data_IF_728857572869
#
_entry.id   IF_728857572869
#
_cell.length_a   1.000
_cell.length_b   1.000
_cell.length_c   1.000
_cell.angle_alpha   90.00
_cell.angle_beta   90.00
_cell.angle_gamma   90.00
#
_symmetry.space_group_name_H-M   'P 1'
#
loop_
_entity.id
_entity.type
_entity.pdbx_description
1 polymer ?
#
# COMPACT_ATOMS: atom_id res chain seq x y z
N UNK A 1 -43.00 -19.41 -17.01
CA UNK A 1 -41.51 -19.25 -17.53
C UNK A 1 -41.48 -17.32 -17.04
N UNK A 2 -41.93 -17.53 -15.28
CA UNK A 2 -41.44 -16.09 -14.75
C UNK A 2 -41.01 -15.90 -13.35
N UNK A 3 -40.02 -17.12 -13.39
CA UNK A 3 -39.41 -17.18 -11.63
C UNK A 3 -37.35 -16.81 -11.80
N UNK A 4 -37.25 -17.74 -13.07
CA UNK A 4 -35.69 -17.58 -13.15
C UNK A 4 -35.23 -15.85 -13.46
N UNK A 5 -35.79 -14.82 -14.24
CA UNK A 5 -35.69 -13.70 -14.23
C UNK A 5 -35.76 -12.57 -13.26
N UNK A 6 -36.24 -13.12 -12.19
CA UNK A 6 -36.78 -12.05 -10.72
C UNK A 6 -35.30 -12.33 -9.92
N UNK A 7 -35.32 -13.23 -9.70
CA UNK A 7 -33.65 -13.65 -8.72
C UNK A 7 -32.31 -12.97 -9.75
N UNK A 8 -32.16 -13.23 -10.99
CA UNK A 8 -31.08 -12.72 -11.49
C UNK A 8 -30.81 -11.04 -11.21
N UNK A 9 -32.19 -10.13 -11.91
CA UNK A 9 -32.41 -8.68 -11.44
C UNK A 9 -32.17 -8.55 -9.88
N UNK A 10 -32.63 -9.24 -8.99
CA UNK A 10 -32.05 -9.50 -7.59
C UNK A 10 -30.65 -9.38 -6.91
N UNK A 11 -30.13 -10.33 -7.79
CA UNK A 11 -28.95 -10.56 -7.80
C UNK A 11 -28.28 -9.25 -8.17
N UNK A 12 -28.35 -9.15 -9.34
CA UNK A 12 -27.68 -7.86 -10.09
C UNK A 12 -28.17 -6.59 -9.37
N UNK A 13 -28.95 -6.54 -8.97
CA UNK A 13 -29.03 -5.29 -8.25
C UNK A 13 -28.42 -5.17 -6.57
N UNK A 14 -28.57 -6.26 -6.01
CA UNK A 14 -28.00 -6.22 -4.63
C UNK A 14 -26.14 -6.53 -5.13
N UNK A 15 -25.25 -6.91 -6.12
CA UNK A 15 -23.94 -6.54 -6.36
C UNK A 15 -23.99 -5.00 -6.98
N UNK A 16 -25.02 -4.59 -7.56
CA UNK A 16 -24.54 -2.85 -7.59
C UNK A 16 -24.70 -2.11 -6.71
N UNK A 17 -25.63 -2.73 -5.49
CA UNK A 17 -25.89 -2.01 -4.38
C UNK A 17 -24.38 -1.85 -3.68
N UNK A 18 -23.75 -2.94 -3.42
CA UNK A 18 -22.22 -3.13 -3.16
C UNK A 18 -21.41 -2.49 -3.58
N UNK A 19 -21.68 -1.79 -4.74
CA UNK A 19 -20.34 -1.41 -5.40
C UNK A 19 -20.80 0.30 -5.55
N UNK A 20 -22.17 0.85 -4.85
CA UNK A 20 -22.29 2.43 -4.55
C UNK A 20 -22.31 2.37 -3.32
N UNK A 21 -21.68 1.63 -2.80
CA UNK A 21 -20.38 2.23 -1.29
C UNK A 21 -19.22 2.53 -1.52
N UNK A 22 -19.23 3.52 -2.43
CA UNK A 22 -18.39 4.58 -2.47
C UNK A 22 -18.23 5.76 -1.24
N UNK A 23 -18.04 5.14 -0.31
CA UNK A 23 -18.40 6.36 0.67
C UNK A 23 -17.99 7.73 1.07
N UNK A 24 -18.68 8.81 0.82
CA UNK A 24 -17.68 10.03 0.69
C UNK A 24 -16.32 9.82 1.63
N UNK A 25 -15.35 9.59 1.53
CA UNK A 25 -13.89 9.56 2.25
C UNK A 25 -13.40 10.35 2.55
N UNK A 26 -13.88 11.50 2.08
CA UNK A 26 -13.63 12.88 2.61
C UNK A 26 -14.23 13.17 4.22
N UNK A 27 -15.64 12.79 4.11
CA UNK A 27 -16.65 12.84 5.46
C UNK A 27 -16.10 11.74 6.57
N UNK A 28 -15.29 10.65 6.02
CA UNK A 28 -14.82 9.45 7.20
C UNK A 28 -13.66 10.45 7.54
N UNK A 29 -12.58 10.69 6.62
CA UNK A 29 -11.24 10.94 6.95
C UNK A 29 -11.54 12.38 7.81
N UNK A 30 -12.21 13.18 7.68
CA UNK A 30 -12.50 14.15 8.56
C UNK A 30 -12.61 13.45 10.86
N UNK A 31 -13.34 12.34 10.31
CA UNK A 31 -13.75 12.16 11.58
C UNK A 31 -12.98 11.07 12.19
N UNK A 32 -11.84 10.31 11.85
CA UNK A 32 -10.85 10.01 12.27
C UNK A 32 -9.62 11.24 12.87
N UNK A 33 -9.98 12.51 12.59
CA UNK A 33 -9.02 13.23 13.21
C UNK A 33 -9.64 14.14 13.87
N UNK A 34 -11.32 14.06 14.52
CA UNK A 34 -11.52 15.31 14.73
C UNK A 34 -11.40 15.21 16.33
N UNK A 35 -11.88 13.82 16.69
CA UNK A 35 -11.45 13.30 18.31
C UNK A 35 -10.23 13.53 18.87
N UNK A 36 -9.19 12.96 17.51
CA UNK A 36 -8.12 12.52 18.28
C UNK A 36 -6.71 14.01 17.25
N UNK A 37 -7.38 14.83 17.38
CA UNK A 37 -6.19 15.79 16.88
C UNK A 37 -4.84 15.59 17.28
N UNK A 38 -4.45 15.76 18.75
CA UNK A 38 -3.57 15.87 19.30
C UNK A 38 -2.24 14.81 19.24
N UNK A 39 -3.03 13.36 19.33
CA UNK A 39 -2.20 12.08 19.04
C UNK A 39 -1.77 12.00 17.34
N UNK A 40 -2.81 12.58 16.51
CA UNK A 40 -2.41 13.00 15.02
C UNK A 40 -1.61 13.75 15.02
N UNK A 41 -1.43 14.93 15.11
CA UNK A 41 -0.33 15.93 15.33
C UNK A 41 0.88 15.57 15.75
N UNK A 42 0.94 14.46 16.76
CA UNK A 42 2.17 14.22 17.51
C UNK A 42 2.93 12.97 16.02
N UNK A 43 1.78 11.55 15.98
CA UNK A 43 1.99 11.01 14.91
C UNK A 43 2.24 11.96 13.61
N UNK A 44 1.89 12.81 13.20
CA UNK A 44 2.33 13.34 11.68
C UNK A 44 3.69 13.85 12.19
N UNK A 45 4.11 14.42 13.33
CA UNK A 45 5.65 14.99 13.54
C UNK A 45 6.15 14.20 13.46
N UNK A 46 6.28 13.20 14.08
CA UNK A 46 6.81 11.71 13.96
C UNK A 46 7.44 11.37 12.36
N UNK A 47 6.26 11.23 12.12
CA UNK A 47 6.40 10.59 10.46
C UNK A 47 7.85 11.94 9.56
N UNK A 48 7.34 13.33 9.44
CA UNK A 48 7.69 14.48 9.14
C UNK A 48 9.25 14.05 10.06
N UNK A 49 10.08 13.67 11.16
CA UNK A 49 11.14 13.65 11.55
C UNK A 49 11.59 12.19 10.97
N UNK A 50 10.96 11.52 10.64
CA UNK A 50 11.92 10.19 9.98
C UNK A 50 11.84 10.57 8.77
N UNK A 51 11.37 11.44 8.20
CA UNK A 51 11.54 11.79 6.69
C UNK A 51 12.90 12.84 6.54
N UNK A 52 12.92 14.17 7.44
CA UNK A 52 13.95 14.45 7.70
C UNK A 52 15.66 13.36 8.27
N UNK A 53 15.28 12.33 9.07
CA UNK A 53 16.55 11.52 9.19
C UNK A 53 16.70 10.91 7.71
N UNK A 54 15.86 10.14 6.98
CA UNK A 54 16.27 9.74 5.64
C UNK A 54 16.71 10.72 4.84
N UNK A 55 16.32 11.68 4.65
CA UNK A 55 17.43 13.08 3.97
C UNK A 55 18.64 13.23 4.57
N UNK A 56 19.08 13.18 6.01
CA UNK A 56 20.07 13.69 6.93
C UNK A 56 21.21 12.47 6.63
N UNK A 57 20.49 11.31 6.28
CA UNK A 57 21.63 9.87 6.04
C UNK A 57 22.89 10.71 4.40
N UNK A 58 22.24 11.10 3.74
CA UNK A 58 22.46 11.58 2.64
C UNK A 58 24.07 12.35 3.04
N UNK A 59 23.19 13.42 3.76
CA UNK A 59 24.90 14.49 4.21
C UNK A 59 25.60 13.96 4.68
N UNK A 60 25.37 13.12 6.21
CA UNK A 60 26.29 12.38 7.12
C UNK A 60 27.36 11.61 5.30
N UNK A 61 26.95 11.17 4.70
CA UNK A 61 27.75 10.18 3.76
C UNK A 61 28.69 11.00 2.98
N UNK A 62 28.18 12.25 2.94
CA UNK A 62 28.91 13.41 1.93
C UNK A 62 30.07 13.52 3.46
N UNK A 63 29.86 13.93 4.39
CA UNK A 63 30.90 13.54 5.35
C UNK A 63 32.18 13.14 5.04
N UNK A 64 31.61 11.98 5.26
CA UNK A 64 32.25 10.63 5.35
C UNK A 64 33.06 10.39 4.17
N UNK A 65 32.89 10.93 2.41
CA UNK A 65 33.10 10.79 1.17
C UNK A 65 33.80 11.86 1.54
N UNK A 66 33.97 13.13 1.82
CA UNK A 66 34.93 14.47 1.70
C UNK A 66 36.35 14.08 2.98
N UNK A 67 36.06 12.91 3.69
CA UNK A 67 36.89 12.71 5.09
C UNK A 67 37.55 12.12 4.24
N UNK A 68 37.33 10.80 3.40
CA UNK A 68 37.95 9.75 2.42
C UNK A 68 38.88 10.14 1.58
N UNK A 69 38.49 11.27 0.93
CA UNK A 69 38.92 12.17 -0.33
C UNK A 69 40.21 13.28 -0.03
N UNK A 70 40.20 13.40 1.45
CA UNK A 70 41.30 13.93 1.87
C UNK A 70 40.85 15.46 1.53
N UNK A 71 39.70 15.67 2.12
CA UNK A 71 38.99 17.47 1.87
C UNK A 71 38.37 17.67 3.18
N UNK A 72 38.09 16.49 4.27
CA UNK A 72 37.32 16.31 5.17
C UNK A 72 38.14 17.83 6.69
N UNK A 73 37.27 18.39 7.09
CA UNK A 73 37.70 19.67 8.17
C UNK A 73 37.61 18.85 9.15
N UNK A 74 36.69 17.89 9.24
CA UNK A 74 36.63 17.00 10.73
C UNK A 74 37.25 16.10 11.12
N UNK A 75 37.95 15.68 12.03
CA UNK A 75 38.82 14.32 13.05
C UNK A 75 37.83 13.39 12.95
N UNK A 76 38.28 12.30 13.00
CA UNK A 76 37.34 10.84 12.68
C UNK A 76 36.76 10.65 13.80
N UNK A 77 36.90 11.39 15.35
CA UNK A 77 36.65 11.12 16.17
C UNK A 77 35.02 11.93 16.76
N UNK A 78 35.11 13.63 15.64
CA UNK A 78 33.91 14.24 15.23
C UNK A 78 32.93 13.04 14.55
N UNK A 79 33.32 12.77 13.34
CA UNK A 79 32.43 11.88 12.31
C UNK A 79 31.89 10.89 13.29
N UNK A 80 32.36 9.83 13.78
CA UNK A 80 32.26 8.80 14.77
C UNK A 80 30.93 9.37 15.56
N UNK A 81 31.16 10.47 16.67
CA UNK A 81 30.74 10.87 17.36
C UNK A 81 28.97 11.38 16.95
N UNK A 82 29.09 12.15 15.45
CA UNK A 82 27.94 12.45 14.67
C UNK A 82 27.25 10.92 14.58
N UNK A 83 27.72 9.93 14.06
CA UNK A 83 27.30 8.74 13.76
C UNK A 83 26.47 8.26 14.70
N UNK A 84 27.10 7.68 15.76
CA UNK A 84 26.69 7.55 17.09
C UNK A 84 25.40 8.85 17.29
N UNK A 85 25.11 9.25 17.73
CA UNK A 85 24.66 10.86 18.23
C UNK A 85 22.95 10.37 16.75
N UNK A 86 23.47 10.20 15.96
CA UNK A 86 22.47 9.73 14.72
C UNK A 86 21.87 8.84 15.12
N UNK A 87 22.45 7.81 15.43
CA UNK A 87 21.91 6.42 15.86
C UNK A 87 20.66 6.45 16.79
N UNK A 88 21.22 7.12 17.93
CA UNK A 88 20.66 7.23 19.08
C UNK A 88 18.94 8.26 18.42
N UNK A 89 19.31 9.19 18.02
CA UNK A 89 18.29 10.09 17.17
C UNK A 89 17.25 9.21 16.54
N UNK A 90 17.52 8.60 15.35
CA UNK A 90 16.82 7.74 14.90
C UNK A 90 16.20 6.59 16.25
N UNK A 91 16.70 6.05 16.85
CA UNK A 91 16.19 5.03 17.79
C UNK A 91 15.02 5.90 18.37
N UNK A 92 15.13 7.06 19.16
CA UNK A 92 14.36 7.98 19.99
C UNK A 92 12.97 7.98 19.28
N UNK A 93 13.53 8.45 18.17
CA UNK A 93 12.01 8.97 16.76
C UNK A 93 11.68 7.49 17.06
N UNK A 94 12.22 6.46 16.35
CA UNK A 94 11.17 4.94 16.30
C UNK A 94 10.40 4.59 17.82
N UNK A 95 11.01 5.13 18.73
CA UNK A 95 10.30 4.72 20.09
C UNK A 95 9.21 6.13 20.27
N UNK A 96 9.09 7.38 20.04
CA UNK A 96 8.39 8.18 19.49
C UNK A 96 7.03 7.15 18.79
N UNK A 97 7.43 6.71 17.87
CA UNK A 97 6.75 6.18 16.60
C UNK A 97 5.69 5.46 17.43
N UNK A 98 6.29 4.37 18.28
CA UNK A 98 5.79 2.80 18.66
C UNK A 98 4.51 3.69 19.57
N UNK A 99 4.70 4.58 20.38
CA UNK A 99 3.83 5.03 21.47
C UNK A 99 2.70 5.80 20.67
N UNK A 100 2.86 6.88 19.81
CA UNK A 100 1.85 7.47 18.94
C UNK A 100 1.10 6.87 18.16
N UNK A 101 2.03 6.07 16.68
CA UNK A 101 1.17 5.79 15.68
C UNK A 101 -0.16 4.66 16.31
N UNK A 102 0.21 3.50 16.60
CA UNK A 102 -0.53 2.56 16.93
C UNK A 102 -1.95 3.48 18.36
N UNK A 103 -1.30 4.15 18.98
CA UNK A 103 -2.33 4.82 19.75
C UNK A 103 -3.33 5.75 18.90
N UNK A 104 -2.90 6.06 17.70
CA UNK A 104 -3.15 7.07 16.26
C UNK A 104 -4.77 6.17 16.35
N UNK A 105 -3.95 5.01 15.52
CA UNK A 105 -5.08 4.14 14.48
C UNK A 105 -6.05 3.70 15.43
N UNK A 106 -5.58 3.22 16.41
CA UNK A 106 -6.77 2.75 17.77
C UNK A 106 -7.74 3.34 17.88
N UNK A 107 -7.73 4.39 18.08
CA UNK A 107 -8.29 5.46 18.02
C UNK A 107 -9.39 6.06 17.17
N UNK A 108 -8.86 6.29 15.97
CA UNK A 108 -8.97 6.49 14.91
C UNK A 108 -10.26 5.28 14.57
N UNK A 109 -9.99 4.07 14.47
CA UNK A 109 -11.08 2.68 14.40
C UNK A 109 -12.14 2.93 15.33
N UNK A 110 -11.29 3.26 16.84
CA UNK A 110 -12.95 3.13 17.84
C UNK A 110 -13.91 4.34 17.10
N UNK A 111 -13.31 5.38 16.79
CA UNK A 111 -14.05 6.45 16.65
C UNK A 111 -15.31 6.17 15.35
N UNK A 112 -14.55 5.74 14.28
CA UNK A 112 -15.47 5.03 13.28
C UNK A 112 -16.11 4.14 13.53
N UNK A 113 -15.99 3.12 14.53
CA UNK A 113 -16.72 1.78 14.66
C UNK A 113 -17.82 2.26 14.99
N UNK A 114 -17.89 3.18 16.29
CA UNK A 114 -18.85 3.76 17.37
C UNK A 114 -19.67 4.80 16.22
N UNK A 115 -19.07 5.27 14.78
CA UNK A 115 -20.11 6.01 14.56
C UNK A 115 -20.90 5.26 13.82
N UNK A 116 -20.07 4.42 12.82
CA UNK A 116 -20.88 3.34 11.97
C UNK A 116 -22.03 2.37 12.97
N UNK A 117 -21.96 2.24 14.01
CA UNK A 117 -23.09 1.48 15.03
C UNK A 117 -23.89 2.62 15.15
N UNK A 118 -23.57 3.82 15.19
CA UNK A 118 -24.56 5.13 15.67
C UNK A 118 -25.29 5.26 14.89
N UNK A 119 -25.09 5.43 13.59
CA UNK A 119 -26.13 5.50 12.03
C UNK A 119 -26.63 4.47 11.47
N UNK A 120 -26.26 2.80 12.11
CA UNK A 120 -26.78 2.16 12.24
C UNK A 120 -28.15 1.77 12.81
N UNK A 121 -27.74 2.31 14.54
CA UNK A 121 -28.71 2.35 14.65
C UNK A 121 -29.76 3.53 14.44
N UNK A 122 -29.70 4.18 14.18
CA UNK A 122 -30.35 5.77 13.96
C UNK A 122 -31.35 4.82 12.32
N UNK A 123 -31.10 3.89 11.82
CA UNK A 123 -31.67 3.70 10.54
C UNK A 123 -33.22 3.36 10.63
N UNK A 124 -34.13 3.64 9.93
CA UNK A 124 -35.27 2.88 10.24
C UNK A 124 -35.20 1.46 10.30
N UNK A 125 -36.35 0.48 11.26
CA UNK A 125 -36.39 -0.90 11.05
C UNK A 125 -36.91 -1.91 9.40
N UNK A 126 -36.84 -0.70 8.49
CA UNK A 126 -37.16 -1.36 7.24
C UNK A 126 -36.30 -1.48 6.14
N UNK A 127 -35.17 -0.54 6.71
CA UNK A 127 -33.66 -0.42 6.26
C UNK A 127 -32.80 -1.61 6.58
N UNK A 128 -32.77 -2.00 7.99
CA UNK A 128 -32.26 -2.85 8.65
C UNK A 128 -32.46 -4.41 8.27
N UNK A 129 -34.00 -4.42 7.76
CA UNK A 129 -33.95 -5.74 7.70
C UNK A 129 -33.61 -6.30 6.17
N UNK A 130 -33.62 -5.57 5.54
CA UNK A 130 -32.92 -5.74 3.75
C UNK A 130 -31.80 -6.08 4.18
N UNK A 131 -30.53 -5.87 5.31
CA UNK A 131 -29.33 -6.75 4.85
C UNK A 131 -29.35 -7.48 6.26
N UNK A 132 -28.45 -8.46 5.91
CA UNK A 132 -28.15 -9.75 7.11
C UNK A 132 -27.46 -8.97 7.58
N UNK A 133 -27.83 -9.56 8.83
CA UNK A 133 -26.99 -9.53 9.88
C UNK A 133 -25.21 -9.53 9.79
N UNK A 134 -25.07 -10.85 8.53
CA UNK A 134 -23.81 -10.98 8.70
C UNK A 134 -22.79 -10.18 7.70
N UNK A 135 -23.72 -8.85 7.02
CA UNK A 135 -23.36 -8.30 5.94
C UNK A 135 -22.67 -7.06 6.71
N UNK A 136 -23.82 -6.98 8.10
CA UNK A 136 -22.79 -5.45 8.82
C UNK A 136 -22.10 -6.03 9.32
N UNK A 137 -21.64 -7.36 9.91
CA UNK A 137 -20.97 -8.19 10.59
C UNK A 137 -19.57 -7.76 9.54
N UNK A 138 -19.33 -8.04 8.73
CA UNK A 138 -18.28 -8.38 7.31
C UNK A 138 -18.20 -6.85 7.48
N UNK A 139 -18.78 -5.89 7.16
CA UNK A 139 -18.68 -4.36 7.70
C UNK A 139 -17.66 -4.00 8.58
N UNK A 140 -18.60 -4.13 9.96
CA UNK A 140 -17.56 -3.70 10.72
C UNK A 140 -16.26 -4.46 11.25
N UNK A 141 -15.92 -5.47 10.62
CA UNK A 141 -14.80 -6.27 10.78
C UNK A 141 -13.67 -6.09 9.41
N UNK A 142 -14.02 -6.84 8.42
CA UNK A 142 -13.30 -7.20 7.12
C UNK A 142 -13.13 -5.33 6.37
N UNK A 143 -14.13 -4.62 6.52
CA UNK A 143 -14.54 -3.72 5.61
C UNK A 143 -13.24 -2.51 6.81
N UNK A 144 -13.61 -2.55 8.14
CA UNK A 144 -12.88 -1.82 9.00
C UNK A 144 -11.41 -2.33 8.77
N UNK A 145 -10.57 -3.39 8.50
CA UNK A 145 -9.51 -3.50 8.76
C UNK A 145 -8.76 -3.12 7.20
N UNK A 146 -9.38 -3.45 6.16
CA UNK A 146 -9.52 -2.84 4.32
C UNK A 146 -9.22 -1.60 4.55
N UNK A 147 -10.08 -0.48 5.70
CA UNK A 147 -9.59 0.86 5.91
C UNK A 147 -8.33 1.19 6.71
N UNK A 148 -8.35 0.77 7.62
CA UNK A 148 -7.00 0.59 8.43
C UNK A 148 -5.66 0.60 7.57
N UNK A 149 -5.74 -0.41 6.70
CA UNK A 149 -4.45 -0.69 5.98
C UNK A 149 -3.85 -0.08 4.75
N UNK A 150 -5.45 -0.18 3.64
CA UNK A 150 -5.32 0.92 2.93
C UNK A 150 -5.63 1.73 2.24
N UNK A 151 -6.09 2.64 3.48
CA UNK A 151 -6.68 4.36 3.24
C UNK A 151 -5.89 4.83 4.34
N UNK A 152 -6.05 4.51 5.85
CA UNK A 152 -5.36 5.05 7.27
C UNK A 152 -3.82 4.88 6.95
N UNK A 153 -3.76 3.82 7.02
CA UNK A 153 -1.89 3.37 7.15
C UNK A 153 -1.25 5.09 5.57
N UNK A 154 -2.08 4.07 4.93
CA UNK A 154 -1.28 4.51 3.77
C UNK A 154 -1.47 6.46 3.07
N UNK A 155 -2.12 6.75 4.31
CA UNK A 155 -1.74 8.30 4.03
C UNK A 155 -0.59 9.17 5.07
N UNK A 156 -0.28 8.27 5.74
CA UNK A 156 1.06 8.56 6.77
C UNK A 156 1.79 8.32 5.94
N UNK A 157 2.14 6.88 5.21
CA UNK A 157 2.99 7.05 4.14
C UNK A 157 3.23 7.67 2.81
N UNK A 158 2.38 8.22 2.15
CA UNK A 158 2.45 9.04 1.26
C UNK A 158 2.60 10.63 1.75
N UNK A 159 2.42 10.89 2.63
CA UNK A 159 3.04 11.85 3.26
C UNK A 159 4.41 12.21 3.03
N UNK A 160 4.67 11.05 4.22
CA UNK A 160 6.98 10.61 4.27
C UNK A 160 6.62 10.79 2.92
N UNK A 161 6.56 9.43 1.97
CA UNK A 161 7.27 9.77 0.65
C UNK A 161 7.36 10.70 -0.04
N UNK A 162 6.32 11.52 -0.11
CA UNK A 162 6.51 13.15 -0.84
C UNK A 162 7.33 13.88 -0.06
N UNK A 163 7.78 14.15 1.14
CA UNK A 163 8.41 14.94 1.81
C UNK A 163 9.28 14.29 1.58
N UNK A 164 10.00 13.23 1.38
CA UNK A 164 11.02 12.45 1.64
C UNK A 164 11.76 12.91 -0.53
N UNK A 165 10.97 12.49 -0.99
CA UNK A 165 11.20 13.23 -2.87
C UNK A 165 11.18 14.90 -2.40
N UNK A 166 11.19 15.52 -1.91
CA UNK A 166 10.88 17.29 -2.03
C UNK A 166 12.38 17.25 -1.30
N UNK A 167 12.31 16.72 0.27
CA UNK A 167 13.94 17.14 0.82
C UNK A 167 14.99 16.68 0.09
N UNK A 168 14.72 15.43 -0.63
CA UNK A 168 16.23 14.65 -1.09
C UNK A 168 16.28 15.85 -2.54
N UNK A 169 15.36 16.17 -3.14
CA UNK A 169 15.55 16.61 -4.32
C UNK A 169 16.03 17.90 -4.49
N UNK A 170 15.42 18.88 -3.56
CA UNK A 170 16.01 19.99 -2.80
C UNK A 170 17.55 19.80 -2.86
N UNK A 171 18.21 18.46 -1.78
CA UNK A 171 19.43 18.76 -1.39
C UNK A 171 20.41 18.58 -2.88
N UNK A 172 19.35 17.51 -3.54
CA UNK A 172 19.98 17.31 -4.81
C UNK A 172 20.49 18.51 -5.71
N UNK A 173 19.28 19.22 -5.71
CA UNK A 173 19.81 20.69 -6.59
C UNK A 173 20.68 21.69 -6.07
N UNK A 174 20.30 21.67 -4.81
CA UNK A 174 21.59 22.10 -3.87
C UNK A 174 23.00 21.91 -3.69
N UNK A 175 23.00 20.94 -4.26
CA UNK A 175 24.80 20.18 -4.22
C UNK A 175 24.76 20.77 -5.91
N UNK A 176 24.12 19.96 -6.93
CA UNK A 176 24.66 20.07 -8.24
C UNK A 176 23.39 20.13 -8.94
N UNK A 177 23.38 21.27 -9.93
CA UNK A 177 22.10 20.85 -10.76
C UNK A 177 22.04 20.49 -11.44
N UNK A 178 23.35 20.16 -12.42
CA UNK A 178 24.20 19.91 -13.71
C UNK A 178 23.92 17.67 -13.17
N UNK A 179 23.83 17.59 -12.44
CA UNK A 179 24.27 16.06 -11.31
C UNK A 179 22.61 15.46 -11.36
N UNK A 180 21.37 16.68 -10.74
CA UNK A 180 19.90 16.41 -10.82
C UNK A 180 19.80 15.91 -11.85
N UNK A 181 19.85 16.76 -13.03
CA UNK A 181 19.15 16.88 -14.14
C UNK A 181 19.33 15.50 -14.65
N UNK A 182 21.18 15.24 -15.35
CA UNK A 182 21.09 13.69 -15.50
C UNK A 182 20.49 12.59 -14.92
N UNK A 183 20.28 12.69 -13.11
CA UNK A 183 20.19 11.61 -12.44
C UNK A 183 18.36 11.50 -12.72
N UNK A 184 18.04 12.65 -12.95
CA UNK A 184 16.40 12.16 -13.36
C UNK A 184 16.15 12.00 -15.16
N UNK A 185 16.65 12.44 -16.11
CA UNK A 185 16.81 11.72 -17.00
C UNK A 185 17.11 9.82 -17.05
N UNK A 186 18.12 9.57 -16.04
CA UNK A 186 18.43 8.03 -15.85
C UNK A 186 17.34 7.70 -15.08
N UNK A 187 16.35 8.09 -14.30
CA UNK A 187 15.21 8.03 -13.53
C UNK A 187 14.05 7.43 -14.31
N UNK A 188 13.83 8.69 -15.33
CA UNK A 188 12.98 8.28 -16.30
C UNK A 188 12.82 6.64 -16.64
N UNK A 189 13.58 5.66 -17.00
CA UNK A 189 13.95 4.75 -17.33
C UNK A 189 12.95 3.70 -16.19
N UNK A 190 13.14 3.74 -14.93
CA UNK A 190 12.97 2.65 -13.57
C UNK A 190 11.26 3.07 -13.85
N UNK A 191 11.11 4.72 -14.12
CA UNK A 191 9.36 5.39 -13.90
C UNK A 191 8.65 4.33 -15.33
N UNK A 192 9.24 4.65 -16.70
CA UNK A 192 8.83 3.88 -17.59
C UNK A 192 8.62 2.80 -17.50
N UNK A 193 9.68 1.56 -16.89
CA UNK A 193 9.33 0.52 -16.48
C UNK A 193 8.07 0.13 -15.81
N UNK A 194 7.70 1.04 -14.59
CA UNK A 194 6.56 0.65 -14.04
C UNK A 194 5.29 1.18 -14.51
N UNK A 195 5.12 2.21 -14.87
CA UNK A 195 3.96 2.41 -15.64
C UNK A 195 3.44 1.38 -17.10
N UNK A 196 4.58 1.10 -18.00
CA UNK A 196 3.85 -0.01 -18.59
C UNK A 196 3.59 -1.16 -18.07
N UNK A 197 4.45 -1.89 -16.91
CA UNK A 197 4.13 -2.92 -16.19
C UNK A 197 2.92 -2.75 -15.33
N UNK A 198 2.28 -1.73 -15.15
CA UNK A 198 1.12 -1.14 -14.46
C UNK A 198 -0.48 -2.01 -15.10
N UNK A 199 -0.59 -1.83 -16.42
CA UNK A 199 -1.41 -2.94 -17.24
C UNK A 199 -1.62 -3.90 -17.06
N UNK A 200 -0.49 -4.69 -17.13
CA UNK A 200 -0.17 -5.91 -17.08
C UNK A 200 -0.72 -6.76 -15.80
N UNK A 201 -0.11 -5.92 -14.76
CA UNK A 201 -0.47 -6.24 -13.05
C UNK A 201 -2.51 -6.44 -12.78
N UNK A 202 -2.64 -4.62 -13.53
CA UNK A 202 -4.41 -4.82 -13.16
C UNK A 202 -5.20 -6.01 -13.51
N UNK A 203 -4.28 -6.10 -15.35
CA UNK A 203 -5.13 -7.21 -16.07
C UNK A 203 -5.26 -8.71 -14.95
N UNK A 204 -4.32 -8.68 -14.38
CA UNK A 204 -4.00 -10.35 -14.15
C UNK A 204 -4.75 -9.99 -12.57
N UNK A 205 -5.03 -8.66 -11.93
CA UNK A 205 -5.77 -8.68 -10.83
C UNK A 205 -6.82 -9.03 -10.67
N UNK A 206 -7.56 -8.26 -12.07
CA UNK A 206 -9.04 -8.52 -12.57
C UNK A 206 -9.38 -9.98 -13.02
N UNK A 207 -8.46 -11.14 -13.47
CA UNK A 207 -8.56 -11.91 -14.24
C UNK A 207 -8.87 -13.08 -12.25
N UNK A 208 -7.74 -12.88 -11.94
CA UNK A 208 -8.04 -13.09 -10.17
C UNK A 208 -9.11 -13.17 -9.96
N UNK A 209 -9.33 -12.17 -9.70
CA UNK A 209 -10.87 -12.10 -9.36
C UNK A 209 -12.27 -12.22 -9.63
N UNK A 210 -12.63 -12.45 -11.38
CA UNK A 210 -13.28 -13.09 -11.59
C UNK A 210 -13.54 -14.46 -11.40
N UNK A 211 -11.73 -15.43 -11.36
CA UNK A 211 -11.55 -16.57 -11.36
C UNK A 211 -12.33 -16.95 -9.73
N UNK A 212 -11.77 -16.19 -8.58
CA UNK A 212 -12.15 -16.62 -7.45
C UNK A 212 -13.70 -16.08 -7.34
N UNK A 213 -14.48 -15.47 -8.06
CA UNK A 213 -15.87 -15.40 -8.07
C UNK A 213 -16.25 -15.97 -7.91
N UNK A 214 -15.96 -16.94 -9.30
CA UNK A 214 -16.62 -18.43 -9.80
C UNK A 214 -16.27 -19.47 -8.84
N UNK A 215 -14.99 -19.84 -8.36
CA UNK A 215 -14.55 -20.62 -7.37
C UNK A 215 -15.33 -20.28 -6.15
N UNK A 216 -15.78 -19.61 -5.49
CA UNK A 216 -16.48 -18.93 -4.34
C UNK A 216 -17.98 -19.15 -4.70
N UNK A 217 -18.82 -18.69 -5.77
CA UNK A 217 -20.49 -19.49 -5.94
C UNK A 217 -20.06 -20.36 -5.97
N UNK A 218 -19.16 -21.43 -7.12
CA UNK A 218 -19.37 -22.83 -6.62
C UNK A 218 -19.04 -23.40 -5.71
N UNK A 219 -18.39 -23.44 -4.41
CA UNK A 219 -17.95 -23.96 -2.95
C UNK A 219 -19.26 -22.96 -2.19
N UNK A 220 -19.94 -21.99 -2.83
CA UNK A 220 -21.07 -22.29 -2.01
C UNK A 220 -22.18 -22.91 -2.36
N UNK A 221 -22.85 -23.52 -3.63
CA UNK A 221 -23.96 -24.19 -4.06
C UNK A 221 -23.12 -25.42 -3.82
N UNK A 222 -21.91 -26.34 -3.95
CA UNK A 222 -21.72 -27.26 -3.08
C UNK A 222 -21.95 -27.62 -1.26
N UNK A 223 -22.03 -26.57 -0.70
CA UNK A 223 -21.98 -26.72 0.66
C UNK A 223 -24.01 -26.53 1.19
N UNK A 224 -24.17 -25.81 -0.07
CA UNK A 224 -25.44 -25.73 0.60
C UNK A 224 -26.27 -27.14 -0.27
N UNK A 225 -25.64 -27.80 -1.42
CA UNK A 225 -26.44 -28.65 -2.01
C UNK A 225 -25.81 -30.14 -1.84
N UNK A 226 -25.32 -30.07 -0.47
CA UNK A 226 -24.62 -31.63 0.16
C UNK A 226 -25.66 -32.35 0.14
N UNK A 227 -26.98 -32.07 0.64
CA UNK A 227 -28.05 -33.64 0.69
C UNK A 227 -28.52 -33.48 -0.66
N UNK A 228 -28.48 -32.76 -1.53
CA UNK A 228 -29.22 -33.10 -3.15
C UNK A 228 -27.95 -34.32 -3.43
N UNK A 229 -26.67 -33.37 -3.36
CA UNK A 229 -25.41 -34.06 -4.16
C UNK A 229 -25.47 -35.47 -3.65
N UNK A 230 -25.95 -35.97 -2.72
CA UNK A 230 -26.19 -37.32 -1.68
C UNK A 230 -26.88 -38.15 -2.22
N UNK A 231 -28.17 -37.32 -2.19
CA UNK A 231 -29.28 -37.90 -2.29
C UNK A 231 -29.58 -38.00 -4.07
N UNK A 232 -28.81 -37.52 -5.48
CA UNK A 232 -28.74 -38.09 -6.66
C UNK A 232 -27.13 -39.19 -6.88
N UNK A 233 -26.50 -39.36 -5.61
CA UNK A 233 -25.24 -39.73 -6.04
C UNK A 233 -24.02 -39.44 -6.81
N UNK A 234 -24.01 -37.86 -6.83
CA UNK A 234 -23.31 -37.28 -7.86
C UNK A 234 -22.25 -36.41 -7.41
N UNK A 235 -21.99 -37.21 -5.99
CA UNK A 235 -20.14 -36.55 -5.50
C UNK A 235 -19.05 -36.55 -6.34
N UNK A 236 -19.04 -37.24 -6.99
CA UNK A 236 -17.58 -37.65 -7.97
C UNK A 236 -17.65 -36.60 -9.03
N UNK A 237 -19.01 -36.13 -9.51
CA UNK A 237 -19.27 -35.30 -10.69
C UNK A 237 -18.63 -33.55 -10.45
N UNK A 238 -19.14 -33.65 -9.13
CA UNK A 238 -18.74 -32.52 -8.40
C UNK A 238 -17.72 -31.99 -7.76
N UNK A 239 -17.03 -33.29 -7.46
CA UNK A 239 -15.70 -32.95 -6.92
C UNK A 239 -14.65 -32.63 -8.59
N UNK A 240 -15.39 -33.47 -9.60
CA UNK A 240 -14.31 -33.27 -10.57
C UNK A 240 -14.61 -31.49 -11.07
N UNK A 241 -15.57 -31.30 -11.14
CA UNK A 241 -15.93 -29.98 -11.46
C UNK A 241 -15.27 -28.91 -10.14
N UNK A 242 -15.48 -29.28 -8.99
CA UNK A 242 -14.74 -27.90 -7.81
C UNK A 242 -13.15 -28.19 -8.15
N UNK A 243 -12.43 -29.98 -8.60
CA UNK A 243 -11.14 -30.10 -8.85
C UNK A 243 -10.45 -28.71 -9.86
N UNK A 244 -11.91 -28.56 -11.56
CA UNK A 244 -11.01 -28.15 -12.03
C UNK A 244 -11.14 -26.41 -12.26
N UNK A 245 -12.19 -25.97 -11.15
CA UNK A 245 -12.27 -24.62 -10.99
C UNK A 245 -10.77 -24.21 -10.01
N UNK A 246 -10.71 -25.03 -9.00
CA UNK A 246 -9.58 -25.12 -8.23
C UNK A 246 -8.19 -24.86 -9.02
N UNK A 247 -8.38 -25.40 -10.11
CA UNK A 247 -6.97 -25.36 -10.70
C UNK A 247 -7.14 -24.21 -11.90
N UNK A 248 -7.93 -23.56 -12.32
CA UNK A 248 -8.02 -22.50 -13.00
C UNK A 248 -7.34 -21.57 -12.51
N UNK A 249 -7.91 -21.24 -11.06
CA UNK A 249 -8.12 -20.42 -9.82
C UNK A 249 -6.38 -20.70 -9.87
N UNK A 250 -5.98 -21.19 -9.21
CA UNK A 250 -4.56 -21.38 -8.66
C UNK A 250 -3.51 -21.17 -9.80
N UNK A 251 -4.08 -22.06 -11.23
CA UNK A 251 -3.17 -21.22 -12.44
C UNK A 251 -3.14 -19.93 -12.81
N UNK A 252 -4.56 -19.12 -12.23
CA UNK A 252 -4.68 -17.60 -13.02
C UNK A 252 -3.90 -17.27 -11.52
N UNK A 253 -3.76 -17.35 -10.27
CA UNK A 253 -2.70 -17.02 -9.35
C UNK A 253 -1.53 -16.83 -9.68
N UNK A 254 -1.04 -18.15 -9.92
CA UNK A 254 0.07 -18.35 -10.42
C UNK A 254 0.84 -17.49 -11.68
N UNK A 255 -0.33 -17.24 -12.66
CA UNK A 255 0.56 -16.08 -14.27
C UNK A 255 0.25 -14.90 -13.08
N UNK A 256 -0.56 -14.39 -12.64
CA UNK A 256 -0.18 -13.05 -11.36
C UNK A 256 1.09 -13.11 -10.50
N UNK A 257 1.47 -14.13 -10.12
CA UNK A 257 2.79 -13.81 -9.39
C UNK A 257 4.08 -14.11 -9.86
N UNK A 258 3.74 -14.74 -11.25
CA UNK A 258 4.65 -14.69 -12.39
C UNK A 258 4.60 -13.21 -12.86
N UNK A 259 3.79 -12.63 -12.92
CA UNK A 259 3.55 -11.65 -13.74
C UNK A 259 4.72 -10.72 -12.43
N UNK A 260 4.12 -10.56 -11.23
CA UNK A 260 4.36 -9.64 -10.19
C UNK A 260 6.06 -9.57 -9.71
N UNK A 261 6.35 -10.96 -10.04
CA UNK A 261 8.15 -11.16 -9.92
C UNK A 261 8.89 -11.08 -11.02
N UNK A 262 8.61 -11.21 -12.36
CA UNK A 262 8.45 -10.19 -13.80
C UNK A 262 9.23 -9.03 -13.53
N UNK A 263 7.70 -8.24 -12.62
CA UNK A 263 7.90 -6.59 -13.01
C UNK A 263 9.15 -6.30 -11.43
N UNK A 264 9.18 -6.90 -10.58
CA UNK A 264 9.51 -6.84 -9.18
C UNK A 264 11.05 -7.17 -10.22
N UNK A 265 11.49 -8.13 -10.87
CA UNK A 265 12.60 -8.35 -11.08
C UNK A 265 13.05 -6.88 -12.17
N UNK A 266 12.25 -6.97 -12.97
CA UNK A 266 13.03 -5.30 -13.94
C UNK A 266 12.73 -4.23 -13.03
N UNK A 267 11.97 -3.93 -11.97
CA UNK A 267 12.33 -2.72 -11.41
C UNK A 267 13.13 -2.71 -10.51
N UNK A 268 14.13 -3.51 -9.95
CA UNK A 268 15.13 -3.46 -8.97
C UNK A 268 16.36 -3.97 -9.99
N UNK A 269 16.09 -4.36 -11.86
CA UNK A 269 17.17 -4.62 -12.67
C UNK A 269 17.34 -2.98 -12.97
N UNK A 270 16.35 -2.28 -12.61
CA UNK A 270 16.56 -0.99 -13.39
C UNK A 270 16.90 0.44 -12.45
N UNK A 271 16.39 -0.24 -11.20
CA UNK A 271 17.01 0.73 -9.95
C UNK A 271 18.07 0.32 -9.89
N UNK A 272 19.32 -0.51 -10.21
CA UNK A 272 20.53 -0.87 -9.73
C UNK A 272 21.07 -0.20 -10.96
N UNK A 273 20.27 -0.66 -12.31
CA UNK A 273 21.06 -0.18 -13.54
C UNK A 273 20.93 1.77 -13.39
N UNK A 274 19.98 1.98 -12.35
CA UNK A 274 20.32 3.75 -12.09
C UNK A 274 21.15 4.46 -11.23
N UNK A 275 21.18 3.38 -10.10
CA UNK A 275 21.97 3.76 -9.06
C UNK A 275 23.71 3.81 -9.39
N UNK A 276 23.74 2.82 -10.41
CA UNK A 276 25.20 2.96 -10.93
C UNK A 276 25.44 3.78 -11.90
N UNK A 277 24.75 3.95 -12.70
CA UNK A 277 24.96 4.78 -13.55
C UNK A 277 24.91 6.32 -13.16
N UNK A 278 24.36 6.74 -12.09
CA UNK A 278 24.28 8.22 -11.63
C UNK A 278 25.92 7.99 -10.72
N UNK A 279 26.40 7.28 -10.44
CA UNK A 279 27.17 7.27 -9.81
C UNK A 279 28.51 6.58 -10.74
N UNK A 280 28.49 6.30 -11.73
CA UNK A 280 29.51 6.23 -12.93
C UNK A 280 29.33 7.60 -13.58
N UNK A 281 28.31 8.37 -13.92
CA UNK A 281 28.35 9.82 -14.00
C UNK A 281 28.76 10.61 -13.14
N UNK A 282 28.78 10.41 -11.68
CA UNK A 282 29.70 11.51 -10.95
C UNK A 282 30.73 11.26 -10.74
N UNK A 283 31.56 9.97 -11.00
CA UNK A 283 32.85 9.89 -10.83
C UNK A 283 33.03 10.18 -12.05
N UNK A 284 33.05 9.95 -13.05
CA UNK A 284 33.46 10.93 -14.34
C UNK A 284 33.61 12.25 -14.49
N UNK A 285 32.83 12.91 -14.03
CA UNK A 285 32.51 14.32 -13.66
C UNK A 285 33.31 14.98 -12.65
N UNK A 286 33.90 13.99 -11.62
CA UNK A 286 35.33 14.42 -10.73
C UNK A 286 36.10 14.55 -11.44
N UNK A 287 36.43 13.06 -12.12
CA UNK A 287 37.62 12.76 -13.24
C UNK A 287 37.81 13.96 -14.39
N UNK A 288 36.70 14.22 -14.91
CA UNK A 288 36.41 15.22 -16.27
C UNK A 288 36.94 16.38 -15.71
N UNK A 289 36.68 17.13 -14.20
CA UNK A 289 36.39 18.69 -13.64
C UNK A 289 35.25 19.49 -14.27
N UNK A 290 34.81 18.55 -14.58
CA UNK A 290 33.41 19.09 -15.64
C UNK A 290 32.48 19.48 -14.16
N UNK A 291 32.38 20.79 -13.26
CA UNK A 291 31.29 21.61 -12.48
C UNK A 291 31.57 20.91 -11.00
N UNK A 292 32.47 20.97 -11.14
CA UNK A 292 33.23 20.97 -9.24
C UNK A 292 33.57 22.59 -8.90
#
# INVERSE_FOLDING_TARGET
MNKTDNTANQQSSANQQSSKLHPDVKNYVKLFFKENKLVAFLSMIVFISLSMIYTAISWILQIIFDYMAGKGSYSLTTILLLVVSFMLAISLIFALKRSSYPRFLEKAMNQYKESVIKKLLQKSYSDFSLANSGTYLSVLTNDCERIQEKYLKKIFDFVQDVLMLVSSLALMIYYSPLLTVIALIISVLPMACSILTASGIATREEQVSKSNESYTALTKDVLNGVSVIKSFKAEQEVINRYQNQSMELEHTKNLREKTMTTVSALGTISSLATQLGVMLVGAWMVNAHVGV
#
